data_IF_749760240078
#
_entry.id   IF_749760240078
#
_cell.length_a   1.000
_cell.length_b   1.000
_cell.length_c   1.000
_cell.angle_alpha   90.00
_cell.angle_beta   90.00
_cell.angle_gamma   90.00
#
_symmetry.space_group_name_H-M   'P 1'
#
loop_
_entity.id
_entity.type
_entity.pdbx_description
1 polymer ?
#
# COMPACT_ATOMS: atom_id res chain seq x y z
N UNK A 1 8.49 21.79 -8.64
CA UNK A 1 7.21 22.91 -7.88
C UNK A 1 7.99 22.35 -6.18
N UNK A 2 7.09 23.65 -5.80
CA UNK A 2 7.25 23.26 -3.53
C UNK A 2 6.33 22.35 -3.25
N UNK A 3 5.90 21.99 -3.93
CA UNK A 3 4.83 20.97 -2.89
C UNK A 3 4.77 19.52 -4.00
N UNK A 4 4.06 18.12 -3.57
CA UNK A 4 4.02 16.93 -4.18
C UNK A 4 2.91 16.43 -3.38
N UNK A 5 2.02 15.19 -4.08
CA UNK A 5 1.27 14.59 -3.06
C UNK A 5 1.79 13.31 -2.80
N UNK A 6 1.10 12.68 -1.89
CA UNK A 6 1.34 11.51 -1.08
C UNK A 6 0.14 10.85 -1.03
N UNK A 7 0.38 9.66 -1.70
CA UNK A 7 -0.86 8.46 -2.11
C UNK A 7 -0.47 7.96 -1.58
N UNK A 8 -1.38 7.57 -0.54
CA UNK A 8 -1.99 7.11 0.47
C UNK A 8 -2.35 5.58 -0.05
N UNK A 9 -2.65 4.12 -0.31
CA UNK A 9 -3.10 3.40 -0.51
C UNK A 9 -4.18 3.22 0.48
N UNK A 10 -4.30 3.28 1.61
CA UNK A 10 -5.20 3.27 2.35
C UNK A 10 -6.41 4.53 1.97
N UNK A 11 -5.94 5.43 2.18
CA UNK A 11 -6.87 6.40 2.13
C UNK A 11 -7.44 6.56 1.01
N UNK A 12 -6.54 6.31 0.21
CA UNK A 12 -7.45 6.12 -1.86
C UNK A 12 -8.51 5.42 -1.71
N UNK A 13 -8.32 3.84 -0.81
CA UNK A 13 -9.45 2.84 -1.12
C UNK A 13 -10.32 2.99 0.15
N UNK A 14 -10.60 4.30 1.42
CA UNK A 14 -11.38 4.64 1.96
C UNK A 14 -12.38 5.88 1.35
N UNK A 15 -11.91 6.22 0.45
CA UNK A 15 -12.65 7.26 -0.66
C UNK A 15 -13.32 7.07 -1.62
N UNK A 16 -13.06 5.26 -1.45
CA UNK A 16 -13.51 4.90 -2.55
C UNK A 16 -12.77 4.67 -4.00
N UNK A 17 -11.77 4.86 -3.73
CA UNK A 17 -10.59 5.14 -4.65
C UNK A 17 -10.98 6.32 -5.21
N UNK A 18 -10.01 6.48 -7.01
CA UNK A 18 -10.30 7.69 -7.76
C UNK A 18 -9.27 7.48 -8.84
N UNK A 19 -9.00 9.02 -9.33
CA UNK A 19 -8.29 9.28 -10.31
C UNK A 19 -6.67 9.05 -9.52
N UNK A 20 -5.65 8.41 -10.61
CA UNK A 20 -4.38 8.51 -10.18
C UNK A 20 -3.74 9.97 -10.68
N UNK A 21 -2.81 10.34 -9.88
CA UNK A 21 -1.88 11.60 -10.17
C UNK A 21 -0.29 11.09 -10.14
N UNK A 22 0.45 10.59 -10.84
CA UNK A 22 1.72 10.05 -11.29
C UNK A 22 2.62 11.05 -11.02
N UNK A 23 1.98 12.13 -11.98
CA UNK A 23 2.60 13.60 -12.53
C UNK A 23 3.01 14.59 -10.95
N UNK A 24 2.12 14.14 -10.37
CA UNK A 24 1.90 14.87 -8.89
C UNK A 24 2.34 14.28 -7.78
N UNK A 25 2.34 13.11 -7.92
CA UNK A 25 3.06 12.46 -6.63
C UNK A 25 4.58 12.11 -6.22
N UNK A 26 4.79 12.47 -5.14
CA UNK A 26 6.29 12.33 -4.97
C UNK A 26 6.33 11.35 -3.68
N UNK A 27 5.67 10.30 -3.43
CA UNK A 27 5.76 9.18 -2.53
C UNK A 27 4.63 8.76 -2.78
N UNK A 28 4.69 7.05 -2.69
CA UNK A 28 3.40 6.51 -2.83
C UNK A 28 3.60 5.79 -1.17
N UNK A 29 2.81 6.07 -0.06
CA UNK A 29 2.49 5.14 0.96
C UNK A 29 1.72 3.62 0.94
N UNK A 30 2.28 2.87 1.50
CA UNK A 30 1.25 1.54 1.30
C UNK A 30 1.43 0.84 2.49
N UNK A 31 0.15 0.40 2.87
CA UNK A 31 0.11 -0.48 3.81
C UNK A 31 -1.27 -1.46 3.49
N UNK A 32 -1.44 -2.57 4.82
CA UNK A 32 -2.72 -3.69 4.22
C UNK A 32 -3.51 -3.37 5.33
N UNK A 33 -4.90 -3.61 5.23
CA UNK A 33 -5.85 -4.80 6.12
C UNK A 33 -6.36 -5.66 6.08
N UNK A 34 -6.16 -6.65 6.58
CA UNK A 34 -6.27 -8.31 6.86
C UNK A 34 -7.57 -8.62 7.02
N UNK A 35 -7.62 -8.41 8.21
CA UNK A 35 -8.77 -8.23 9.27
C UNK A 35 -10.60 -8.74 8.73
N UNK A 36 -10.72 -9.67 8.14
CA UNK A 36 -11.92 -9.73 7.33
C UNK A 36 -13.25 -8.77 7.99
N UNK A 37 -12.99 -9.52 8.96
CA UNK A 37 -14.18 -8.47 10.15
C UNK A 37 -14.48 -7.21 10.38
N UNK A 38 -13.60 -6.36 10.08
CA UNK A 38 -13.34 -4.84 9.83
C UNK A 38 -14.26 -4.16 8.45
N UNK A 39 -15.69 -3.93 8.22
CA UNK A 39 -16.05 -3.18 7.25
C UNK A 39 -14.62 -1.61 6.76
N UNK A 40 -15.04 -1.75 5.78
CA UNK A 40 -14.40 -0.23 4.83
C UNK A 40 -14.31 0.97 5.29
N UNK A 41 -15.38 1.09 6.08
CA UNK A 41 -16.18 2.35 6.37
C UNK A 41 -15.48 2.35 8.04
N UNK A 42 -15.15 1.27 8.55
CA UNK A 42 -15.05 1.30 10.34
C UNK A 42 -13.12 1.29 10.29
N UNK A 43 -12.54 1.09 9.08
CA UNK A 43 -11.41 1.02 9.59
C UNK A 43 -10.62 2.21 10.10
N UNK A 44 -9.37 2.11 10.47
CA UNK A 44 -8.86 2.51 11.39
C UNK A 44 -7.43 2.88 10.89
N UNK A 45 -6.10 4.09 11.43
CA UNK A 45 -4.97 3.47 11.01
C UNK A 45 -4.58 2.03 12.11
N UNK A 46 -4.82 2.00 13.08
CA UNK A 46 -4.58 0.83 13.87
C UNK A 46 -4.60 -0.76 13.19
N UNK A 47 -5.45 -0.52 12.45
CA UNK A 47 -5.90 -1.93 11.09
C UNK A 47 -4.28 -1.99 10.46
N UNK A 48 -3.78 -1.02 10.06
CA UNK A 48 -2.93 -0.79 9.02
C UNK A 48 -1.43 -2.00 9.38
N UNK A 49 -1.14 -2.72 8.42
CA UNK A 49 -0.22 -3.70 8.67
C UNK A 49 0.58 -3.72 7.34
N UNK A 50 1.70 -4.89 7.27
CA UNK A 50 2.03 -5.25 5.82
C UNK A 50 1.43 -5.91 5.30
N UNK A 51 1.85 -5.68 3.27
CA UNK A 51 0.91 -6.11 2.60
C UNK A 51 1.41 -8.04 2.65
N UNK A 52 0.00 -8.35 2.67
CA UNK A 52 0.53 -9.85 1.74
C UNK A 52 -0.98 -10.28 1.05
N UNK A 53 -1.05 -11.48 1.13
CA UNK A 53 -2.49 -12.68 -0.05
C UNK A 53 -3.43 -12.23 0.26
N UNK A 54 -3.87 -11.67 1.86
CA UNK A 54 -5.07 -11.11 2.52
C UNK A 54 -5.21 -9.63 2.96
N UNK A 55 -4.58 -8.60 1.84
CA UNK A 55 -4.94 -7.69 1.32
C UNK A 55 -6.07 -7.70 0.91
N UNK A 56 -6.58 -6.18 1.80
CA UNK A 56 -7.78 -5.77 1.40
C UNK A 56 -8.28 -4.64 0.49
N UNK A 57 -7.19 -3.83 0.15
CA UNK A 57 -6.69 -2.22 0.07
C UNK A 57 -6.50 -2.78 -1.77
N UNK A 58 -6.16 -3.60 -2.12
CA UNK A 58 -5.83 -3.52 -3.43
C UNK A 58 -4.66 -3.26 -4.29
N UNK A 59 -3.61 -3.27 -2.80
CA UNK A 59 -2.55 -2.22 -2.98
C UNK A 59 -1.42 -3.04 -4.44
N UNK A 60 -1.85 -4.23 -4.20
CA UNK A 60 -0.95 -4.25 -6.08
C UNK A 60 -1.58 -3.60 -7.12
N UNK A 61 -2.94 -3.94 -7.08
CA UNK A 61 -3.52 -3.12 -8.45
C UNK A 61 -3.91 -1.75 -8.42
N UNK A 62 -3.38 -1.20 -7.07
CA UNK A 62 -2.68 0.25 -7.08
C UNK A 62 -1.52 0.53 -7.78
N UNK A 63 -0.51 -0.37 -7.43
CA UNK A 63 0.98 0.24 -7.88
C UNK A 63 0.72 0.03 -9.19
N UNK A 64 0.16 -0.74 -9.91
CA UNK A 64 0.50 -1.24 -11.04
C UNK A 64 0.06 -0.11 -11.96
N UNK A 65 -1.34 0.47 -11.21
CA UNK A 65 -2.11 1.75 -11.83
C UNK A 65 -1.11 2.93 -12.34
N UNK A 66 -0.35 3.20 -10.97
CA UNK A 66 0.81 4.25 -11.01
C UNK A 66 1.73 3.97 -11.55
N UNK A 67 2.37 2.78 -11.54
CA UNK A 67 3.48 2.49 -12.55
C UNK A 67 2.96 2.46 -13.81
N UNK A 68 1.79 1.87 -14.58
CA UNK A 68 1.49 1.90 -15.98
C UNK A 68 1.08 3.37 -16.46
N UNK A 69 1.21 4.43 -15.32
CA UNK A 69 0.66 5.49 -15.51
C UNK A 69 1.79 6.80 -15.31
N UNK A 70 3.00 5.77 -15.52
CA UNK A 70 4.29 6.92 -15.35
C UNK A 70 4.87 7.25 -14.01
N UNK A 71 4.38 6.34 -12.88
CA UNK A 71 5.26 6.58 -11.69
C UNK A 71 6.22 6.22 -11.60
N UNK A 72 7.07 6.90 -11.41
CA UNK A 72 8.87 6.40 -11.19
C UNK A 72 9.48 6.68 -9.75
N UNK A 73 8.30 6.89 -8.85
CA UNK A 73 9.13 7.45 -7.48
C UNK A 73 9.09 6.41 -6.86
N UNK A 74 9.08 6.06 -5.37
CA UNK A 74 9.08 5.99 -4.49
C UNK A 74 8.13 5.14 -3.44
N UNK A 75 8.01 4.07 -2.90
CA UNK A 75 7.17 3.21 -2.55
C UNK A 75 7.48 3.18 -1.08
N UNK A 76 6.93 3.47 0.53
CA UNK A 76 7.62 3.00 1.49
C UNK A 76 6.07 2.78 2.53
N UNK A 77 6.40 2.00 3.03
CA UNK A 77 5.46 1.44 4.67
C UNK A 77 4.87 2.70 5.43
N UNK A 78 3.54 2.54 5.83
CA UNK A 78 3.24 3.41 6.80
C UNK A 78 2.22 3.08 7.74
N UNK A 79 2.54 1.91 8.17
CA UNK A 79 1.54 1.12 9.54
C UNK A 79 1.80 1.47 10.86
N UNK A 80 0.39 1.22 11.28
CA UNK A 80 0.13 1.60 12.58
C UNK A 80 -0.21 0.21 13.52
N UNK A 81 -0.56 -0.61 13.29
CA UNK A 81 -1.04 -1.92 13.53
C UNK A 81 0.15 -2.01 15.20
N UNK A 82 -0.31 -2.28 16.30
CA UNK A 82 0.29 -3.19 17.28
C UNK A 82 0.94 -4.14 17.19
N UNK A 83 0.22 -4.91 16.03
CA UNK A 83 1.26 -6.56 15.33
C UNK A 83 2.24 -5.84 14.83
N UNK A 84 2.46 -4.69 13.87
CA UNK A 84 3.41 -4.60 13.14
C UNK A 84 4.24 -4.31 14.39
N UNK A 85 4.12 -3.01 14.94
CA UNK A 85 5.03 -2.91 16.49
C UNK A 85 5.96 -4.36 16.75
N UNK A 86 5.12 -5.39 17.33
CA UNK A 86 5.56 -6.25 17.76
C UNK A 86 6.56 -7.30 16.93
N UNK A 87 6.50 -6.86 15.49
CA UNK A 87 7.05 -7.79 14.68
C UNK A 87 9.06 -7.86 15.01
N UNK A 88 9.55 -9.18 15.39
CA UNK A 88 10.63 -9.50 16.21
C UNK A 88 11.38 -9.04 15.41
N UNK A 89 11.58 -9.60 13.52
CA UNK A 89 12.87 -9.25 12.73
C UNK A 89 12.22 -8.48 11.83
N UNK A 90 11.46 -7.11 11.66
CA UNK A 90 11.11 -6.22 11.26
C UNK A 90 11.73 -6.07 9.87
N UNK A 91 13.04 -6.32 9.49
CA UNK A 91 13.54 -6.48 8.12
C UNK A 91 13.07 -7.54 7.30
N UNK A 92 13.61 -8.44 8.31
CA UNK A 92 12.77 -9.94 7.07
C UNK A 92 11.22 -10.04 6.60
N UNK A 93 10.46 -9.39 7.54
CA UNK A 93 9.00 -9.02 7.13
C UNK A 93 8.52 -8.23 6.17
N UNK A 94 9.53 -7.01 6.41
CA UNK A 94 9.03 -6.07 5.25
C UNK A 94 9.96 -6.22 4.21
N UNK A 95 10.97 -7.23 3.93
CA UNK A 95 11.67 -7.54 2.77
C UNK A 95 10.71 -8.41 1.87
N UNK A 96 10.36 -9.65 2.78
CA UNK A 96 9.28 -10.44 2.31
C UNK A 96 8.31 -10.16 1.97
N UNK A 97 7.24 -8.83 2.53
CA UNK A 97 6.52 -8.15 1.90
C UNK A 97 6.68 -7.39 0.71
N UNK A 98 7.75 -6.64 0.40
CA UNK A 98 8.41 -6.00 -0.81
C UNK A 98 8.29 -7.10 -1.95
N UNK A 99 8.88 -8.38 -1.84
CA UNK A 99 8.77 -9.58 -2.49
C UNK A 99 7.86 -10.30 -3.34
N UNK A 100 7.07 -10.27 -1.92
CA UNK A 100 5.18 -10.96 -2.42
C UNK A 100 5.19 -9.53 -3.54
N UNK A 101 4.76 -8.22 -3.01
CA UNK A 101 4.56 -6.86 -3.98
C UNK A 101 5.14 -7.16 -5.40
N UNK A 102 6.61 -7.41 -5.22
CA UNK A 102 7.03 -7.55 -6.56
C UNK A 102 6.53 -8.20 -7.89
N UNK A 103 6.73 -9.58 -6.74
CA UNK A 103 6.17 -10.74 -7.82
C UNK A 103 4.66 -10.44 -8.36
N UNK A 104 3.70 -10.08 -7.10
CA UNK A 104 2.57 -10.12 -7.77
C UNK A 104 2.50 -8.76 -8.74
N UNK A 105 3.15 -7.71 -8.78
CA UNK A 105 3.17 -6.71 -10.34
C UNK A 105 3.51 -6.96 -11.40
N UNK A 106 4.73 -7.98 -11.45
CA UNK A 106 5.45 -8.79 -12.51
C UNK A 106 4.39 -9.68 -13.33
N UNK A 107 4.01 -10.74 -12.08
CA UNK A 107 2.90 -11.43 -12.45
C UNK A 107 1.81 -11.63 -13.40
N UNK A 108 1.28 -10.28 -12.94
CA UNK A 108 0.26 -9.87 -13.45
C UNK A 108 0.35 -8.88 -14.91
N UNK A 109 1.95 -8.60 -15.39
CA UNK A 109 2.24 -7.57 -16.15
C UNK A 109 2.03 -9.05 -17.57
N UNK A 110 2.06 -10.14 -17.27
CA UNK A 110 2.24 -10.98 -18.28
C UNK A 110 1.34 -11.19 -18.85
#
# INVERSE_FOLDING_TARGET
HRYKLVHDTFHHTLAGGGAYYPDYTGIVHVSAVVDPNVPVAEMQDSHRVLIDAKDRLGNVEQIRDLLALGYDGVFSYECFSPETWAIEDPYSEIRKSFDFIAAQVQAKAA
#
